data_IF_325952286258
#
_entry.id   IF_325952286258
#
_cell.length_a   1.000
_cell.length_b   1.000
_cell.length_c   1.000
_cell.angle_alpha   90.00
_cell.angle_beta   90.00
_cell.angle_gamma   90.00
#
_symmetry.space_group_name_H-M   'P 1'
#
loop_
_entity.id
_entity.type
_entity.pdbx_description
1 polymer ?
#
# COMPACT_ATOMS: atom_id res chain seq x y z
N UNK A 1 -1.03 19.73 -5.42
CA UNK A 1 -0.63 18.54 -4.46
C UNK A 1 -1.00 17.22 -5.13
N UNK A 2 -0.66 16.16 -5.02
CA UNK A 2 -1.01 14.52 -5.26
C UNK A 2 -0.60 14.29 -4.14
N UNK A 3 -1.95 13.70 -3.25
CA UNK A 3 -1.79 12.96 -1.79
C UNK A 3 -1.48 11.48 -1.96
N UNK A 4 -0.30 10.46 -1.38
CA UNK A 4 0.09 9.46 -1.59
C UNK A 4 -0.57 8.55 0.20
N UNK A 5 -0.55 7.05 -0.31
CA UNK A 5 -0.85 6.37 0.90
C UNK A 5 0.19 5.30 0.73
N UNK A 6 0.34 4.61 1.86
CA UNK A 6 1.51 3.81 1.82
C UNK A 6 1.21 2.23 2.79
N UNK A 7 0.44 2.03 2.23
CA UNK A 7 -0.06 0.78 3.94
C UNK A 7 0.95 0.05 4.43
N UNK A 8 1.20 0.02 5.47
CA UNK A 8 2.17 -1.04 6.43
C UNK A 8 1.51 -2.22 7.02
N UNK A 9 1.76 -3.25 6.59
CA UNK A 9 1.32 -4.65 7.02
C UNK A 9 2.25 -5.38 7.71
N UNK A 10 2.32 -5.41 9.03
CA UNK A 10 2.85 -6.13 10.04
C UNK A 10 2.63 -7.63 10.11
N UNK A 11 3.55 -8.34 10.37
CA UNK A 11 2.96 -9.93 10.73
C UNK A 11 3.10 -9.54 12.39
N UNK A 12 2.59 -9.84 13.47
CA UNK A 12 2.12 -9.75 15.02
C UNK A 12 3.67 -10.95 15.41
N UNK A 13 3.63 -11.97 14.51
CA UNK A 13 4.86 -12.98 15.35
C UNK A 13 6.23 -12.23 14.97
N UNK A 14 6.81 -12.21 14.23
CA UNK A 14 8.24 -11.46 14.16
C UNK A 14 8.80 -10.49 13.60
N UNK A 15 7.84 -9.27 13.75
CA UNK A 15 8.42 -7.79 13.16
C UNK A 15 8.44 -8.24 11.89
N UNK A 16 7.94 -8.53 11.38
CA UNK A 16 8.13 -8.21 9.85
C UNK A 16 6.85 -7.37 8.96
N UNK A 17 7.52 -7.49 7.93
CA UNK A 17 6.30 -6.39 7.30
C UNK A 17 6.40 -6.81 5.35
N UNK A 18 4.90 -6.46 5.33
CA UNK A 18 4.24 -6.96 3.92
C UNK A 18 5.13 -6.39 2.95
N UNK A 19 5.98 -6.78 1.88
CA UNK A 19 6.00 -6.34 0.46
C UNK A 19 6.11 -6.75 -0.69
N UNK A 20 5.61 -6.24 -1.40
CA UNK A 20 5.49 -6.83 -3.40
C UNK A 20 6.82 -6.80 -3.91
N UNK A 21 6.67 -7.37 -4.82
CA UNK A 21 7.84 -8.17 -5.52
C UNK A 21 7.60 -7.62 -7.12
N UNK A 22 7.55 -6.19 -7.83
CA UNK A 22 7.59 -5.62 -8.90
C UNK A 22 8.34 -6.37 -9.93
N UNK A 23 7.65 -6.93 -10.99
CA UNK A 23 8.92 -7.64 -12.27
C UNK A 23 9.69 -6.94 -12.56
N UNK A 24 10.00 -5.15 -13.16
CA UNK A 24 10.60 -4.44 -13.30
C UNK A 24 11.10 -3.98 -12.41
N UNK A 25 10.52 -3.45 -11.36
CA UNK A 25 11.00 -2.70 -10.43
C UNK A 25 11.76 -2.67 -9.18
N UNK A 26 11.72 -4.22 -9.00
CA UNK A 26 12.30 -4.65 -7.46
C UNK A 26 11.26 -4.99 -6.48
N UNK A 27 11.79 -4.86 -5.20
CA UNK A 27 10.72 -4.75 -3.83
C UNK A 27 10.64 -3.91 -3.96
N UNK A 28 9.67 -3.44 -3.26
CA UNK A 28 8.41 -1.96 -3.26
C UNK A 28 7.17 -2.49 -1.72
N UNK A 29 7.13 -1.42 -1.06
CA UNK A 29 6.32 -1.06 -0.33
C UNK A 29 4.58 -1.15 -1.26
N UNK A 30 3.72 -1.32 -1.03
CA UNK A 30 2.39 -1.20 -1.61
C UNK A 30 2.25 0.17 -1.37
N UNK A 31 1.82 1.22 -2.40
CA UNK A 31 2.00 2.23 -2.24
C UNK A 31 0.82 2.97 -3.72
N UNK A 32 -0.12 4.06 -3.28
CA UNK A 32 -0.56 4.62 -4.69
C UNK A 32 -1.38 6.10 -4.04
N UNK A 33 -1.81 6.65 -5.36
CA UNK A 33 -2.88 7.71 -5.23
C UNK A 33 -3.63 7.66 -4.58
N UNK A 34 -4.16 9.00 -3.76
CA UNK A 34 -5.57 9.10 -3.18
C UNK A 34 -6.43 9.44 -3.96
N UNK A 35 -7.20 8.42 -4.32
CA UNK A 35 -8.33 9.29 -5.25
C UNK A 35 -9.24 10.11 -4.94
N UNK A 36 -10.33 10.71 -5.69
CA UNK A 36 -10.46 11.95 -5.36
C UNK A 36 -12.46 11.05 -4.83
N UNK A 37 -12.88 9.99 -5.33
CA UNK A 37 -13.90 9.18 -4.71
C UNK A 37 -12.83 7.96 -3.36
N UNK A 38 -11.83 8.16 -3.05
CA UNK A 38 -11.33 7.94 -1.44
C UNK A 38 -11.98 8.18 -0.52
N UNK A 39 -12.77 8.08 0.52
CA UNK A 39 -13.22 8.49 1.71
C UNK A 39 -12.81 8.99 2.32
N UNK A 40 -11.65 8.31 2.70
CA UNK A 40 -10.58 8.72 3.74
C UNK A 40 -9.27 7.83 3.37
N UNK A 41 -8.18 8.40 3.68
CA UNK A 41 -6.67 7.75 3.13
C UNK A 41 -6.44 6.52 3.62
N UNK A 42 -7.89 6.13 5.06
CA UNK A 42 -7.44 4.86 5.19
C UNK A 42 -8.20 3.94 4.03
N UNK A 43 -9.42 4.05 3.65
CA UNK A 43 -10.15 3.70 2.20
C UNK A 43 -9.06 3.73 1.20
N UNK A 44 -8.57 4.31 1.02
CA UNK A 44 -7.38 4.69 -0.29
C UNK A 44 -6.15 3.47 -0.26
N UNK A 45 -5.53 3.11 1.31
CA UNK A 45 -4.95 2.27 1.70
C UNK A 45 -5.13 1.11 1.45
N UNK A 46 -6.73 0.77 1.42
CA UNK A 46 -7.01 -0.21 2.00
C UNK A 46 -7.43 -0.73 0.52
N UNK A 47 -7.68 -0.64 -0.41
CA UNK A 47 -7.49 -0.53 -1.80
C UNK A 47 -6.93 -0.76 -2.38
N UNK A 48 -5.98 -0.01 -2.35
CA UNK A 48 -4.10 -0.51 -2.82
C UNK A 48 -3.32 -1.30 -2.67
N UNK A 49 -3.84 -1.64 -1.04
CA UNK A 49 -3.45 -2.86 -0.32
C UNK A 49 -3.66 -4.19 -1.54
N UNK A 50 -5.22 -4.10 -1.78
CA UNK A 50 -6.14 -4.98 -2.11
C UNK A 50 -5.31 -5.32 -4.08
N UNK A 51 -5.53 -4.53 -4.73
CA UNK A 51 -4.70 -4.21 -5.63
C UNK A 51 -3.58 -4.95 -5.76
N UNK A 52 -2.73 -4.79 -5.05
CA UNK A 52 -0.93 -5.32 -5.78
C UNK A 52 -0.39 -5.93 -4.22
N UNK A 53 -1.40 -6.77 -3.48
CA UNK A 53 -0.86 -8.11 -2.99
C UNK A 53 -1.57 -9.35 -3.07
#
# INVERSE_FOLDING_TARGET
MIDKVCPVVLRKQNQEILLFQHPLAGIQLVKGTVETFDESYITAAKRELAEES
#
